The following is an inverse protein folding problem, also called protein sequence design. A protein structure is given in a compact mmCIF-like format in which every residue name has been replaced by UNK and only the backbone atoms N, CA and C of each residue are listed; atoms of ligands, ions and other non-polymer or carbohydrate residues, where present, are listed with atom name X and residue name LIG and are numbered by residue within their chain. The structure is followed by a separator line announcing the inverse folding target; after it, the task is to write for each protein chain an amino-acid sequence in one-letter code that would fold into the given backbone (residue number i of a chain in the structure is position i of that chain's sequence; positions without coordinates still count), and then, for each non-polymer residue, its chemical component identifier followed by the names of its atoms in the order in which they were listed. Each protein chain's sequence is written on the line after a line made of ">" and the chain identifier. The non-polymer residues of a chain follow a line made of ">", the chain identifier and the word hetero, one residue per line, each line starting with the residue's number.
data_IF_120116970125
#
_entry.id   IF_120116970125
#
_cell.length_a   1.000
_cell.length_b   1.000
_cell.length_c   1.000
_cell.angle_alpha   90.00
_cell.angle_beta   90.00
_cell.angle_gamma   90.00
#
_symmetry.space_group_name_H-M   'P 1'
#
loop_
_entity.id
_entity.type
_entity.pdbx_description
1 polymer ?
#
# COMPACT_ATOMS: atom_id res chain seq x y z
N UNK A 1 6.40 -3.42 -11.68
CA UNK A 1 5.95 -4.96 -11.01
C UNK A 1 6.89 -5.87 -11.45
N UNK A 2 6.94 -6.91 -10.35
CA UNK A 2 7.77 -8.21 -10.93
C UNK A 2 7.12 -8.88 -11.91
N UNK A 3 7.72 -9.84 -12.71
CA UNK A 3 7.87 -10.48 -14.08
C UNK A 3 6.73 -11.58 -13.44
N UNK A 4 5.50 -11.70 -14.52
CA UNK A 4 4.20 -13.21 -14.52
C UNK A 4 4.08 -13.07 -15.96
N UNK A 5 3.57 -14.77 -15.89
CA UNK A 5 3.21 -15.67 -16.72
C UNK A 5 1.37 -15.64 -16.84
N UNK A 6 1.09 -15.14 -18.49
CA UNK A 6 -0.15 -15.40 -18.56
C UNK A 6 -0.46 -16.58 -18.89
N UNK A 7 -1.37 -17.32 -19.01
CA UNK A 7 -1.72 -18.45 -19.35
C UNK A 7 -2.96 -18.40 -20.20
N UNK A 8 -3.06 -18.74 -20.84
CA UNK A 8 -4.59 -18.60 -22.05
C UNK A 8 -5.18 -20.59 -22.47
N UNK A 9 -6.10 -20.69 -22.31
CA UNK A 9 -6.65 -22.04 -23.05
C UNK A 9 -7.83 -21.68 -23.38
N UNK A 10 -8.34 -22.58 -24.42
CA UNK A 10 -9.41 -22.32 -25.85
C UNK A 10 -10.15 -23.61 -24.99
N UNK A 11 -11.40 -23.71 -24.66
CA UNK A 11 -12.01 -24.76 -24.29
C UNK A 11 -12.46 -25.11 -25.61
N UNK A 12 -12.87 -24.95 -26.58
CA UNK A 12 -13.71 -25.64 -28.20
C UNK A 12 -12.45 -25.99 -28.66
N UNK A 13 -10.94 -25.47 -28.45
CA UNK A 13 -9.87 -25.21 -29.86
C UNK A 13 -9.82 -24.04 -30.98
N UNK A 14 -11.13 -23.21 -30.82
CA UNK A 14 -11.04 -22.60 -31.89
C UNK A 14 -10.76 -21.12 -31.10
N UNK A 15 -9.51 -20.56 -31.58
CA UNK A 15 -8.49 -19.24 -31.47
C UNK A 15 -9.46 -17.75 -31.13
N UNK A 16 -10.23 -17.98 -31.62
CA UNK A 16 -10.96 -16.74 -32.09
C UNK A 16 -12.11 -17.00 -30.95
N UNK A 17 -12.81 -17.76 -30.22
CA UNK A 17 -13.90 -18.07 -29.62
C UNK A 17 -13.50 -17.71 -28.14
N UNK A 18 -14.60 -18.85 -27.63
CA UNK A 18 -14.06 -18.48 -26.00
C UNK A 18 -13.09 -19.24 -25.35
N UNK A 19 -12.53 -18.70 -24.62
CA UNK A 19 -10.99 -18.61 -23.69
C UNK A 19 -11.22 -17.96 -22.57
N UNK A 20 -10.23 -18.91 -21.68
CA UNK A 20 -10.13 -18.26 -20.30
C UNK A 20 -8.47 -18.14 -19.95
N UNK A 21 -8.20 -16.64 -19.32
CA UNK A 21 -6.59 -16.46 -19.29
C UNK A 21 -6.43 -16.45 -17.70
N UNK A 22 -5.20 -16.74 -16.97
CA UNK A 22 -5.19 -16.54 -15.87
C UNK A 22 -3.46 -15.97 -15.91
N UNK A 23 -3.31 -15.76 -14.14
CA UNK A 23 -1.76 -15.71 -13.95
C UNK A 23 -1.33 -16.74 -13.25
N UNK A 24 -0.29 -17.55 -13.48
CA UNK A 24 0.18 -18.73 -13.33
C UNK A 24 0.13 -18.66 -11.77
N UNK A 25 0.35 -18.02 -10.89
CA UNK A 25 0.20 -17.66 -9.64
C UNK A 25 -0.99 -17.40 -8.78
N UNK A 26 -2.53 -17.28 -9.09
CA UNK A 26 -3.06 -16.81 -8.80
C UNK A 26 -4.55 -17.32 -8.99
N UNK A 27 -5.11 -17.47 -8.56
CA UNK A 27 -6.57 -18.13 -8.62
C UNK A 27 -7.92 -17.74 -9.47
N UNK A 28 -7.10 -16.12 -9.53
CA UNK A 28 -8.10 -15.42 -10.31
C UNK A 28 -8.44 -16.21 -11.68
N UNK A 29 -9.57 -15.96 -12.61
CA UNK A 29 -9.38 -16.34 -13.90
C UNK A 29 -10.45 -15.53 -14.48
N UNK A 30 -10.02 -15.13 -16.05
CA UNK A 30 -10.54 -14.46 -16.87
C UNK A 30 -11.55 -15.21 -17.73
N UNK A 31 -12.97 -15.23 -18.13
CA UNK A 31 -13.58 -15.77 -19.03
C UNK A 31 -14.36 -14.87 -20.06
N UNK A 32 -13.04 -15.07 -20.81
CA UNK A 32 -13.63 -13.96 -22.50
C UNK A 32 -14.87 -15.10 -23.25
N UNK A 33 -15.59 -14.60 -23.57
CA UNK A 33 -17.01 -15.42 -23.81
C UNK A 33 -17.39 -14.19 -25.31
N UNK A 34 -17.14 -14.38 -26.34
CA UNK A 34 -18.09 -13.80 -27.54
C UNK A 34 -19.04 -14.22 -27.16
N UNK A 35 -20.39 -13.60 -27.53
CA UNK A 35 -21.64 -13.40 -27.18
C UNK A 35 -22.83 -14.85 -27.69
N UNK A 36 -22.07 -14.91 -28.90
CA UNK A 36 -22.23 -16.67 -29.50
C UNK A 36 -21.85 -17.77 -29.07
N UNK A 37 -20.65 -17.33 -28.75
CA UNK A 37 -20.53 -18.64 -27.59
C UNK A 37 -21.29 -18.85 -26.00
N UNK A 38 -21.61 -18.04 -25.51
CA UNK A 38 -22.04 -18.21 -24.19
C UNK A 38 -22.96 -19.62 -23.93
N UNK A 39 -23.33 -19.88 -25.13
CA UNK A 39 -24.12 -21.55 -24.82
C UNK A 39 -23.64 -22.24 -24.38
N UNK A 40 -22.37 -22.30 -25.60
CA UNK A 40 -21.09 -23.41 -24.82
C UNK A 40 -20.12 -23.02 -23.87
N UNK A 41 -19.83 -21.70 -23.24
CA UNK A 41 -19.08 -21.53 -22.38
C UNK A 41 -19.56 -22.14 -20.74
N UNK A 42 -20.93 -21.64 -21.15
CA UNK A 42 -21.84 -22.08 -19.72
C UNK A 42 -22.06 -23.70 -20.06
N UNK A 43 -22.19 -24.69 -21.09
CA UNK A 43 -22.21 -25.79 -20.37
C UNK A 43 -20.85 -26.22 -20.78
N UNK A 44 -19.38 -25.87 -20.85
CA UNK A 44 -18.13 -26.73 -20.85
C UNK A 44 -17.85 -25.72 -19.61
N UNK A 45 -18.04 -25.29 -18.88
CA UNK A 45 -17.43 -24.20 -18.06
C UNK A 45 -18.79 -23.84 -16.51
N UNK A 46 -18.31 -24.84 -15.82
CA UNK A 46 -19.30 -25.40 -14.20
C UNK A 46 -18.90 -23.92 -13.30
N UNK A 47 -17.92 -23.02 -13.45
CA UNK A 47 -17.31 -22.59 -13.17
C UNK A 47 -18.49 -21.27 -13.16
N UNK A 48 -18.94 -20.76 -14.37
CA UNK A 48 -20.04 -19.94 -14.62
C UNK A 48 -21.29 -20.18 -13.10
N UNK A 49 -21.19 -21.21 -12.63
CA UNK A 49 -22.40 -20.85 -12.01
C UNK A 49 -22.09 -20.17 -10.33
N UNK A 50 -20.69 -19.88 -10.24
CA UNK A 50 -20.19 -19.30 -8.84
C UNK A 50 -20.36 -17.48 -9.21
N UNK A 51 -20.12 -17.23 -7.92
CA UNK A 51 -20.00 -15.58 -7.72
C UNK A 51 -18.58 -15.45 -8.07
N UNK A 52 -19.00 -13.46 -9.60
CA UNK A 52 -17.92 -13.33 -9.88
C UNK A 52 -18.11 -11.66 -10.47
N UNK A 53 -17.47 -11.41 -11.05
CA UNK A 53 -18.01 -9.90 -11.50
C UNK A 53 -17.63 -10.06 -13.20
N UNK A 54 -18.25 -8.85 -13.86
CA UNK A 54 -18.27 -9.10 -15.55
C UNK A 54 -18.42 -7.99 -15.86
N UNK A 55 -17.28 -7.87 -17.14
CA UNK A 55 -17.94 -6.66 -17.60
C UNK A 55 -18.13 -6.90 -19.44
N UNK A 56 -19.17 -6.43 -20.11
CA UNK A 56 -19.91 -6.56 -21.17
C UNK A 56 -19.75 -5.58 -21.71
N UNK A 57 -18.87 -5.84 -22.97
CA UNK A 57 -18.02 -4.72 -24.31
C UNK A 57 -18.64 -5.03 -25.52
N UNK A 58 -18.81 -3.77 -26.64
CA UNK A 58 -19.81 -3.81 -27.55
C UNK A 58 -19.13 -3.90 -28.87
N UNK A 59 -17.84 -4.44 -28.57
CA UNK A 59 -16.69 -5.62 -29.86
C UNK A 59 -15.23 -5.27 -29.25
N UNK A 60 -14.42 -5.82 -30.14
CA UNK A 60 -13.26 -6.25 -29.52
C UNK A 60 -12.34 -4.95 -29.56
N UNK A 61 -12.94 -3.58 -30.28
CA UNK A 61 -12.26 -2.10 -30.47
C UNK A 61 -13.43 -1.47 -29.02
N UNK A 62 -14.09 -1.71 -28.45
CA UNK A 62 -15.01 -1.46 -27.42
C UNK A 62 -14.79 -0.05 -27.39
N UNK A 63 -15.73 0.73 -27.16
CA UNK A 63 -16.00 1.86 -26.86
C UNK A 63 -17.40 2.33 -25.89
N UNK A 64 -17.48 0.99 -25.11
CA UNK A 64 -18.66 0.78 -24.18
C UNK A 64 -18.31 -0.02 -23.61
N UNK A 65 -18.62 0.42 -22.13
CA UNK A 65 -18.57 -1.43 -21.17
C UNK A 65 -20.08 -0.88 -19.87
N UNK A 66 -20.09 -2.39 -19.72
CA UNK A 66 -20.93 -2.58 -18.48
C UNK A 66 -20.21 -3.67 -17.61
N UNK A 67 -20.45 -2.71 -16.51
CA UNK A 67 -19.71 -3.31 -15.18
C UNK A 67 -20.96 -4.21 -14.24
N UNK A 68 -20.63 -5.52 -14.23
CA UNK A 68 -21.88 -6.13 -13.31
C UNK A 68 -21.29 -7.18 -12.05
N UNK A 69 -21.86 -7.57 -11.48
CA UNK A 69 -22.11 -8.64 -10.40
C UNK A 69 -23.10 -9.78 -10.74
N UNK A 70 -22.67 -11.36 -10.45
CA UNK A 70 -23.71 -12.45 -10.10
C UNK A 70 -22.89 -13.18 -8.93
N UNK A 71 -23.92 -14.08 -8.25
CA UNK A 71 -24.05 -15.17 -7.35
C UNK A 71 -24.22 -16.23 -8.52
N UNK A 72 -24.25 -15.66 -9.80
CA UNK A 72 -24.55 -17.17 -10.82
C UNK A 72 -24.03 -16.12 -12.84
N UNK A 73 -23.01 -16.03 -12.90
CA UNK A 73 -22.17 -15.41 -13.93
C UNK A 73 -23.38 -15.88 -15.18
N UNK A 74 -23.38 -17.27 -15.08
CA UNK A 74 -24.03 -17.61 -16.39
C UNK A 74 -25.47 -17.27 -16.67
N UNK A 75 -26.56 -17.40 -15.26
CA UNK A 75 -27.67 -16.82 -15.61
C UNK A 75 -27.63 -15.43 -15.85
N UNK A 76 -26.46 -14.67 -15.32
CA UNK A 76 -26.55 -13.45 -15.22
C UNK A 76 -26.18 -12.82 -17.00
N UNK A 77 -25.53 -13.40 -17.83
CA UNK A 77 -25.09 -13.93 -18.76
C UNK A 77 -26.23 -13.92 -19.93
N UNK A 78 -26.78 -14.86 -19.54
CA UNK A 78 -28.05 -15.48 -20.15
C UNK A 78 -29.36 -14.35 -19.87
N UNK A 79 -29.26 -13.53 -19.03
CA UNK A 79 -30.34 -12.68 -18.60
C UNK A 79 -30.30 -11.13 -19.89
N UNK A 80 -28.85 -11.14 -19.90
CA UNK A 80 -28.43 -9.59 -20.67
C UNK A 80 -28.25 -10.45 -22.28
N UNK A 81 -28.56 -11.53 -22.55
CA UNK A 81 -28.98 -12.23 -23.91
C UNK A 81 -29.82 -11.76 -24.26
N UNK A 82 -30.81 -11.19 -23.45
CA UNK A 82 -32.73 -10.49 -24.32
C UNK A 82 -32.15 -9.94 -25.43
N UNK A 83 -33.15 -10.01 -26.22
CA UNK A 83 -33.22 -9.36 -27.87
C UNK A 83 -32.95 -7.84 -27.71
N UNK A 84 -33.71 -7.49 -26.49
CA UNK A 84 -33.62 -5.98 -26.35
C UNK A 84 -32.49 -5.47 -25.97
N UNK A 85 -31.14 -6.40 -25.58
CA UNK A 85 -30.00 -5.66 -24.91
C UNK A 85 -28.81 -6.35 -26.26
N UNK A 86 -29.16 -5.66 -27.47
CA UNK A 86 -28.41 -5.87 -28.64
C UNK A 86 -27.04 -5.26 -28.56
N UNK A 87 -26.71 -4.28 -27.73
CA UNK A 87 -25.17 -3.42 -27.64
C UNK A 87 -24.49 -3.77 -27.62
N UNK A 88 -24.02 -5.24 -26.42
CA UNK A 88 -22.77 -6.26 -26.46
C UNK A 88 -22.63 -7.02 -26.98
N UNK A 89 -21.14 -7.62 -27.51
CA UNK A 89 -21.00 -8.70 -28.50
C UNK A 89 -19.92 -9.26 -27.11
N UNK A 90 -19.23 -9.06 -26.70
CA UNK A 90 -18.28 -9.71 -26.00
C UNK A 90 -18.72 -10.03 -24.11
N UNK A 91 -18.46 -10.98 -23.57
CA UNK A 91 -18.03 -10.81 -21.76
C UNK A 91 -16.95 -11.28 -21.76
N UNK A 92 -16.34 -10.17 -20.33
CA UNK A 92 -15.28 -11.08 -19.75
C UNK A 92 -15.26 -10.60 -18.37
N UNK A 93 -15.32 -12.04 -17.66
CA UNK A 93 -16.34 -12.52 -16.09
C UNK A 93 -14.88 -13.03 -15.83
N UNK A 94 -14.69 -12.66 -14.05
CA UNK A 94 -13.67 -13.29 -13.29
C UNK A 94 -14.31 -13.62 -12.37
N UNK A 95 -13.70 -14.81 -11.85
CA UNK A 95 -13.90 -15.72 -10.94
C UNK A 95 -12.74 -16.36 -10.22
N UNK A 96 -13.29 -16.94 -9.00
CA UNK A 96 -12.32 -17.25 -8.51
C UNK A 96 -12.15 -18.73 -8.73
N UNK A 97 -11.25 -19.38 -9.17
CA UNK A 97 -10.99 -20.81 -9.46
C UNK A 97 -10.57 -21.40 -8.32
N UNK A 98 -11.21 -21.43 -6.98
CA UNK A 98 -11.15 -22.36 -6.15
C UNK A 98 -12.42 -22.85 -5.58
N UNK A 99 -12.95 -24.03 -5.39
CA UNK A 99 -14.97 -24.38 -4.85
C UNK A 99 -14.20 -24.37 -3.96
N UNK A 100 -13.45 -23.86 -2.70
CA UNK A 100 -12.64 -23.47 -1.28
C UNK A 100 -13.64 -22.53 -0.74
N UNK A 101 -12.71 -21.65 -1.60
CA UNK A 101 -12.19 -19.99 -1.30
C UNK A 101 -13.01 -19.27 -2.63
N UNK A 102 -14.45 -19.31 -2.69
CA UNK A 102 -15.39 -18.38 -3.76
C UNK A 102 -15.19 -16.79 -2.60
N UNK A 103 -15.94 -16.17 -3.75
CA UNK A 103 -15.91 -14.85 -3.60
C UNK A 103 -17.10 -14.91 -2.69
N UNK A 104 -17.90 -14.02 -1.71
CA UNK A 104 -19.16 -13.52 -1.24
C UNK A 104 -19.29 -13.18 -2.31
N UNK A 105 -21.05 -12.76 -1.49
CA UNK A 105 -21.93 -11.50 -2.16
C UNK A 105 -21.41 -9.98 -1.21
N UNK A 106 -20.85 -10.10 -0.37
CA UNK A 106 -20.30 -8.78 -0.37
C UNK A 106 -18.94 -8.16 -1.22
N UNK A 107 -17.90 -9.32 -1.14
CA UNK A 107 -16.96 -9.04 -2.02
C UNK A 107 -17.14 -9.16 -3.33
N UNK A 108 -17.63 -9.38 -4.00
CA UNK A 108 -18.27 -9.25 -5.70
C UNK A 108 -18.97 -7.80 -5.70
N UNK A 109 -19.71 -7.08 -5.09
CA UNK A 109 -20.27 -6.09 -4.50
C UNK A 109 -19.24 -5.30 -4.84
N UNK A 110 -18.11 -5.30 -3.91
CA UNK A 110 -17.10 -4.34 -3.65
C UNK A 110 -16.53 -4.64 -4.92
N UNK A 111 -16.06 -5.40 -5.80
CA UNK A 111 -15.26 -5.49 -6.77
C UNK A 111 -16.01 -4.70 -8.27
N UNK A 112 -17.13 -5.14 -7.94
CA UNK A 112 -18.29 -3.92 -9.16
C UNK A 112 -17.83 -2.98 -8.75
N UNK A 113 -18.36 -2.41 -7.63
CA UNK A 113 -18.26 -0.75 -6.87
C UNK A 113 -16.65 -0.26 -7.56
N UNK A 114 -15.46 -1.11 -6.73
CA UNK A 114 -14.13 -0.60 -7.23
C UNK A 114 -14.18 -0.73 -8.78
N UNK A 115 -14.18 -1.66 -9.70
CA UNK A 115 -14.06 -1.31 -11.04
C UNK A 115 -14.86 -0.57 -11.95
N UNK A 116 -16.35 -0.09 -10.96
CA UNK A 116 -17.03 0.72 -11.41
C UNK A 116 -16.32 2.09 -11.40
N UNK A 117 -15.93 2.59 -9.96
CA UNK A 117 -15.24 4.01 -9.75
C UNK A 117 -14.03 4.19 -10.29
N UNK A 118 -13.35 3.24 -10.69
CA UNK A 118 -12.15 2.95 -11.39
C UNK A 118 -12.35 3.49 -12.98
N UNK A 119 -13.02 2.82 -13.60
CA UNK A 119 -13.57 3.06 -15.00
C UNK A 119 -14.22 4.42 -15.43
N UNK A 120 -15.02 4.79 -14.12
CA UNK A 120 -15.30 6.20 -14.72
C UNK A 120 -14.40 7.36 -14.19
N UNK A 121 -13.49 7.10 -13.05
CA UNK A 121 -12.48 7.97 -13.01
C UNK A 121 -11.45 7.89 -14.58
N UNK A 122 -11.54 6.82 -15.09
CA UNK A 122 -10.04 6.84 -16.62
C UNK A 122 -11.23 7.35 -17.99
N UNK A 123 -12.22 7.16 -17.65
CA UNK A 123 -13.05 7.42 -18.86
C UNK A 123 -12.61 7.16 -20.67
N UNK A 124 -12.02 5.71 -19.93
CA UNK A 124 -11.22 4.96 -21.27
C UNK A 124 -12.49 4.24 -22.32
N UNK A 125 -13.47 4.18 -21.81
CA UNK A 125 -15.42 3.50 -22.18
C UNK A 125 -16.44 4.44 -21.84
N UNK A 126 -17.32 4.49 -22.62
CA UNK A 126 -18.57 5.01 -21.93
C UNK A 126 -19.41 3.75 -20.99
N UNK A 127 -19.59 3.97 -19.62
CA UNK A 127 -20.03 3.12 -18.94
C UNK A 127 -21.57 3.03 -19.23
N UNK A 128 -22.07 2.28 -19.36
CA UNK A 128 -23.32 2.36 -19.75
C UNK A 128 -24.50 1.56 -18.43
N UNK A 129 -23.83 1.02 -17.66
CA UNK A 129 -24.50 1.41 -16.37
C UNK A 129 -25.58 2.02 -15.97
N UNK A 130 -26.88 1.94 -15.45
CA UNK A 130 -27.84 2.67 -15.45
C UNK A 130 -27.80 3.61 -14.16
N UNK A 131 -27.04 2.53 -12.98
CA UNK A 131 -26.98 3.06 -11.75
C UNK A 131 -25.52 2.98 -11.36
N UNK A 132 -24.85 3.59 -10.42
CA UNK A 132 -23.43 3.54 -9.31
C UNK A 132 -23.76 2.67 -8.55
N UNK A 133 -23.07 0.89 -8.70
CA UNK A 133 -23.05 -0.11 -8.20
C UNK A 133 -23.01 0.42 -6.31
N UNK A 134 -23.64 -0.08 -5.69
CA UNK A 134 -23.25 0.24 -3.95
C UNK A 134 -21.74 -1.04 -3.78
N UNK A 135 -21.16 0.48 -2.96
CA UNK A 135 -19.99 -0.55 -2.22
C UNK A 135 -20.81 -1.42 -1.34
N UNK A 136 -20.42 -2.33 -1.08
CA UNK A 136 -21.00 -3.27 0.64
C UNK A 136 -19.21 -2.89 1.10
N UNK A 137 -19.87 -3.39 2.75
CA UNK A 137 -19.08 -3.54 3.92
C UNK A 137 -18.06 -4.66 3.50
N UNK A 138 -16.90 -4.73 3.90
CA UNK A 138 -16.00 -6.25 3.96
C UNK A 138 -14.71 -5.53 4.96
N UNK A 139 -14.46 -6.46 5.60
CA UNK A 139 -12.99 -6.15 6.46
C UNK A 139 -12.09 -5.98 5.68
N UNK A 140 -10.86 -4.83 6.36
CA UNK A 140 -10.21 -4.02 6.01
C UNK A 140 -8.83 -5.02 5.48
N UNK A 141 -8.36 -6.72 6.15
CA UNK A 141 -7.92 -7.66 5.53
C UNK A 141 -8.40 -7.72 4.10
N UNK A 142 -9.99 -8.55 4.46
CA UNK A 142 -10.53 -8.79 2.86
C UNK A 142 -10.40 -7.54 1.82
N UNK A 143 -10.34 -6.14 2.35
CA UNK A 143 -10.32 -5.29 1.18
C UNK A 143 -9.27 -5.05 0.38
N UNK A 144 -8.02 -5.20 1.35
CA UNK A 144 -6.65 -5.78 0.92
C UNK A 144 -6.46 -7.09 -0.06
N UNK A 145 -7.18 -7.63 0.23
CA UNK A 145 -7.44 -9.20 -1.04
C UNK A 145 -8.54 -8.72 -2.39
N UNK A 146 -9.19 -8.05 -1.96
CA UNK A 146 -9.85 -7.60 -3.20
C UNK A 146 -9.08 -6.84 -3.89
N UNK A 147 -8.33 -5.50 -3.42
CA UNK A 147 -7.87 -4.59 -4.61
C UNK A 147 -6.78 -5.45 -5.18
N UNK A 148 -6.04 -6.32 -4.66
CA UNK A 148 -4.81 -7.45 -5.29
C UNK A 148 -5.69 -8.24 -6.38
N UNK A 149 -7.07 -8.67 -6.17
CA UNK A 149 -7.97 -9.21 -7.31
C UNK A 149 -7.70 -8.36 -8.16
N UNK A 150 -8.39 -7.12 -8.11
CA UNK A 150 -8.54 -6.49 -9.28
C UNK A 150 -7.41 -5.38 -10.24
N UNK A 151 -6.14 -6.01 -9.19
CA UNK A 151 -4.58 -5.91 -9.76
C UNK A 151 -4.96 -6.36 -11.08
N UNK A 152 -5.27 -7.81 -10.55
CA UNK A 152 -5.09 -8.98 -11.31
C UNK A 152 -6.06 -8.89 -13.01
N UNK A 153 -7.07 -8.47 -12.27
CA UNK A 153 -8.89 -8.40 -13.27
C UNK A 153 -7.86 -6.99 -14.18
N UNK A 154 -7.37 -5.96 -13.93
CA UNK A 154 -6.66 -4.81 -14.82
C UNK A 154 -5.98 -5.63 -15.74
N UNK A 155 -4.60 -6.29 -15.44
CA UNK A 155 -3.76 -6.93 -16.07
C UNK A 155 -4.45 -7.58 -16.78
N UNK A 156 -5.53 -8.88 -16.42
CA UNK A 156 -6.32 -9.74 -17.21
C UNK A 156 -7.05 -8.84 -18.50
N UNK A 157 -7.39 -7.90 -18.13
CA UNK A 157 -8.46 -7.13 -19.08
C UNK A 157 -7.58 -6.73 -20.68
N UNK A 158 -6.59 -5.81 -19.69
CA UNK A 158 -5.69 -5.12 -20.76
C UNK A 158 -4.66 -6.22 -21.80
N UNK A 159 -4.65 -7.53 -21.08
CA UNK A 159 -3.71 -8.55 -22.22
C UNK A 159 -4.85 -9.58 -22.93
N UNK A 160 -6.32 -9.08 -22.65
CA UNK A 160 -7.03 -9.47 -23.47
C UNK A 160 -7.84 -8.20 -24.21
N UNK A 161 -7.24 -7.22 -24.24
CA UNK A 161 -7.43 -6.20 -25.57
C UNK A 161 -8.51 -5.40 -24.56
N UNK A 162 -8.80 -4.67 -23.51
CA UNK A 162 -9.93 -4.08 -22.76
C UNK A 162 -8.90 -3.19 -21.76
N UNK A 163 -8.13 -2.36 -22.08
CA UNK A 163 -7.37 -1.50 -20.80
C UNK A 163 -8.83 -0.44 -20.54
N UNK A 164 -9.55 -1.20 -20.07
CA UNK A 164 -10.52 -0.18 -19.38
C UNK A 164 -9.85 0.53 -18.21
N UNK A 165 -9.14 0.57 -17.01
CA UNK A 165 -8.54 1.17 -15.67
C UNK A 165 -7.63 1.69 -16.15
N UNK A 166 -7.19 2.20 -17.65
CA UNK A 166 -5.56 2.42 -18.02
C UNK A 166 -5.89 4.49 -17.99
N UNK A 167 -5.05 4.99 -17.85
CA UNK A 167 -5.23 6.19 -17.73
C UNK A 167 -4.38 6.34 -19.04
N UNK A 168 -4.79 7.39 -20.12
CA UNK A 168 -4.01 7.61 -21.52
C UNK A 168 -3.27 8.62 -20.55
N UNK A 169 -1.66 9.01 -21.40
CA UNK A 169 -0.65 9.50 -21.10
C UNK A 169 -1.13 10.70 -21.00
N UNK A 170 -2.52 11.83 -21.84
CA UNK A 170 -2.79 12.87 -21.96
C UNK A 170 -3.99 12.93 -20.72
N UNK A 171 -3.96 12.42 -19.95
CA UNK A 171 -4.94 12.58 -18.76
C UNK A 171 -4.27 12.12 -17.33
N UNK A 172 -2.53 12.34 -17.46
CA UNK A 172 -2.19 12.46 -16.63
C UNK A 172 -1.42 13.80 -16.23
N UNK A 173 -2.30 14.66 -17.33
CA UNK A 173 -1.89 16.35 -17.26
C UNK A 173 -2.89 16.75 -16.56
N UNK A 174 -4.58 16.38 -16.59
CA UNK A 174 -6.10 17.24 -16.18
C UNK A 174 -6.55 16.35 -15.08
N UNK A 175 -5.73 15.31 -14.50
CA UNK A 175 -6.43 14.74 -13.16
C UNK A 175 -5.48 14.92 -11.71
N UNK A 176 -5.10 15.81 -11.75
CA UNK A 176 -3.97 15.70 -10.19
C UNK A 176 -4.87 16.51 -9.39
N UNK A 177 -6.41 16.74 -9.49
CA UNK A 177 -6.85 18.03 -9.07
C UNK A 177 -8.26 17.50 -8.19
N UNK A 178 -8.45 15.90 -8.36
CA UNK A 178 -9.55 15.23 -7.44
C UNK A 178 -9.24 13.81 -7.34
N UNK A 179 -8.52 13.47 -6.83
CA UNK A 179 -7.77 12.38 -6.10
C UNK A 179 -8.29 11.84 -4.30
N UNK A 180 -9.60 11.25 -4.05
CA UNK A 180 -9.69 11.06 -2.61
C UNK A 180 -8.93 10.04 -2.10
N UNK A 181 -8.17 10.59 -1.10
CA UNK A 181 -7.70 10.19 0.25
C UNK A 181 -6.62 8.78 0.01
N UNK A 182 -5.75 8.65 -0.64
CA UNK A 182 -4.56 7.37 -0.04
C UNK A 182 -3.23 8.01 -0.04
N UNK A 183 -3.14 9.58 -0.18
CA UNK A 183 -2.04 10.32 -0.31
C UNK A 183 -1.72 10.86 0.70
N UNK A 184 -0.08 11.05 1.35
CA UNK A 184 0.18 11.58 2.94
C UNK A 184 0.43 13.03 2.03
N UNK A 185 -0.12 13.98 3.03
CA UNK A 185 -0.19 15.57 3.11
C UNK A 185 1.24 15.37 3.65
N UNK A 186 1.68 16.49 2.95
CA UNK A 186 3.30 16.47 3.35
C UNK A 186 3.91 18.19 3.09
N UNK A 187 4.44 18.98 3.65
CA UNK A 187 4.91 20.18 3.70
C UNK A 187 6.09 20.63 3.29
N UNK A 188 6.79 20.90 2.35
CA UNK A 188 8.25 21.94 2.33
C UNK A 188 8.54 23.05 2.71
N UNK A 189 9.67 23.44 4.37
CA UNK A 189 9.58 25.06 4.53
C UNK A 189 10.80 25.13 4.34
N UNK A 190 12.09 25.58 3.16
CA UNK A 190 13.13 25.52 3.18
C UNK A 190 13.63 26.48 2.41
N UNK A 191 14.82 26.71 2.57
CA UNK A 191 15.31 28.18 1.18
C UNK A 191 14.32 29.04 1.33
N UNK A 192 13.27 29.52 1.82
CA UNK A 192 12.24 30.45 2.08
C UNK A 192 11.42 30.05 1.01
N UNK A 193 11.25 28.87 0.62
CA UNK A 193 9.71 28.51 0.09
C UNK A 193 9.14 27.83 1.01
N UNK A 194 7.82 27.80 0.82
CA UNK A 194 6.71 26.90 1.38
C UNK A 194 5.77 26.52 0.47
N UNK A 195 5.94 25.06 0.22
CA UNK A 195 5.01 24.38 -0.77
C UNK A 195 4.29 22.76 0.38
N UNK A 196 3.16 22.93 0.20
CA UNK A 196 2.49 21.78 0.65
C UNK A 196 2.09 21.03 -0.51
N UNK A 197 2.20 19.60 -0.48
CA UNK A 197 2.35 18.61 -1.44
C UNK A 197 1.24 17.35 -0.69
N UNK A 198 0.86 16.38 -1.59
CA UNK A 198 0.29 14.71 -1.57
C UNK A 198 0.95 14.01 -2.06
N UNK A 199 2.07 13.39 -1.50
CA UNK A 199 2.43 12.53 -1.36
C UNK A 199 2.14 10.62 -1.97
N UNK A 200 2.15 10.63 -3.12
CA UNK A 200 1.66 9.02 -3.36
C UNK A 200 2.49 7.53 -3.25
N UNK A 201 2.50 7.51 -1.91
CA UNK A 201 3.30 5.88 -1.35
C UNK A 201 3.61 4.93 -3.19
N UNK A 202 2.48 4.59 -3.65
CA UNK A 202 2.59 3.24 -4.77
C UNK A 202 2.99 3.82 -5.76
N UNK A 203 3.04 5.33 -6.27
CA UNK A 203 3.47 5.57 -7.99
C UNK A 203 5.00 6.24 -7.24
N UNK A 204 5.07 6.46 -5.83
CA UNK A 204 6.18 7.81 -5.50
C UNK A 204 6.70 8.88 -6.30
N UNK A 205 5.01 9.27 -6.39
CA UNK A 205 5.06 10.96 -6.87
C UNK A 205 4.53 11.73 -6.09
N UNK A 206 5.03 12.49 -6.59
CA UNK A 206 4.45 13.78 -5.41
C UNK A 206 3.54 15.01 -5.90
N UNK A 207 2.19 15.37 -5.64
CA UNK A 207 1.18 16.10 -6.48
C UNK A 207 1.36 17.80 -5.25
N UNK A 208 1.84 18.59 -5.75
CA UNK A 208 1.84 19.44 -5.29
C UNK A 208 1.44 20.80 -5.55
N UNK A 209 0.16 21.64 -4.16
CA UNK A 209 -1.03 22.09 -4.22
C UNK A 209 -0.84 23.10 -4.84
N UNK A 210 -1.84 23.51 -5.53
CA UNK A 210 -1.65 24.70 -6.36
C UNK A 210 -2.14 25.98 -4.69
N UNK A 211 -1.15 27.19 -5.51
CA UNK A 211 -0.30 28.39 -3.96
C UNK A 211 0.43 27.89 -3.66
N UNK A 212 1.00 26.81 -3.51
CA UNK A 212 2.57 26.16 -3.33
C UNK A 212 3.21 27.77 -3.28
N UNK A 213 4.72 27.93 -2.90
CA UNK A 213 5.74 29.01 -3.30
C UNK A 213 6.84 28.49 -3.42
N UNK A 214 7.47 28.77 -4.41
CA UNK A 214 9.13 28.24 -4.80
C UNK A 214 10.07 29.59 -4.18
N UNK A 215 10.78 28.77 -3.75
CA UNK A 215 12.18 30.50 -3.44
C UNK A 215 12.02 31.08 -4.50
N UNK A 216 12.48 32.66 -3.86
CA UNK A 216 12.42 33.68 -4.35
C UNK A 216 13.99 34.14 -4.81
N UNK A 217 14.55 33.06 -4.32
CA UNK A 217 16.51 32.81 -4.22
C UNK A 217 16.75 32.47 -5.61
N UNK A 218 17.96 33.13 -6.54
CA UNK A 218 18.28 32.64 -7.53
C UNK A 218 18.93 31.02 -6.95
N UNK A 219 18.87 30.19 -7.87
CA UNK A 219 19.31 28.78 -8.07
C UNK A 219 20.76 28.58 -7.56
N UNK A 220 21.01 27.20 -6.85
CA UNK A 220 22.30 27.24 -6.37
C UNK A 220 23.42 26.97 -7.70
N UNK A 221 24.44 26.39 -7.08
CA UNK A 221 25.44 25.71 -8.07
C UNK A 221 25.38 24.61 -8.26
N UNK A 222 24.41 23.69 -7.09
CA UNK A 222 24.07 22.52 -7.21
C UNK A 222 22.65 21.79 -7.92
N UNK A 223 21.92 22.77 -8.50
CA UNK A 223 20.76 22.88 -9.27
C UNK A 223 20.84 22.81 -11.09
N UNK A 224 20.22 21.50 -11.11
CA UNK A 224 20.28 20.58 -12.32
C UNK A 224 19.23 20.59 -13.08
N UNK A 225 17.49 21.03 -12.94
CA UNK A 225 16.62 21.07 -13.18
C UNK A 225 16.10 22.76 -14.19
N UNK A 226 17.53 23.25 -14.91
CA UNK A 226 16.73 24.27 -15.20
C UNK A 226 15.53 24.74 -16.14
N UNK A 227 15.97 23.19 -17.21
CA UNK A 227 14.41 23.11 -18.48
C UNK A 227 12.99 22.80 -17.71
N UNK A 228 13.28 21.49 -16.93
CA UNK A 228 12.02 21.52 -16.16
C UNK A 228 11.56 22.98 -15.55
N UNK A 229 12.55 23.83 -14.72
CA UNK A 229 11.77 24.82 -14.10
C UNK A 229 11.20 26.04 -15.44
N UNK A 230 12.07 26.03 -16.44
CA UNK A 230 11.68 27.15 -17.34
C UNK A 230 10.53 26.87 -18.09
N UNK A 231 10.56 24.83 -18.35
CA UNK A 231 8.70 24.85 -18.47
C UNK A 231 7.98 24.97 -17.84
N UNK A 232 7.90 24.56 -16.51
CA UNK A 232 7.21 24.91 -15.60
C UNK A 232 6.45 26.90 -15.57
N UNK A 233 6.96 27.47 -15.76
CA UNK A 233 7.27 28.89 -15.63
C UNK A 233 6.50 29.54 -17.50
N UNK A 234 7.45 29.03 -18.58
CA UNK A 234 6.84 28.77 -19.68
C UNK A 234 5.10 28.27 -20.02
N UNK A 235 4.41 27.43 -19.22
CA UNK A 235 3.78 26.93 -19.06
C UNK A 235 2.50 27.47 -18.21
N UNK A 236 3.27 28.82 -17.64
CA UNK A 236 2.22 29.72 -16.56
C UNK A 236 1.92 28.65 -15.31
N UNK A 237 2.40 27.33 -14.96
CA UNK A 237 2.36 25.95 -14.20
C UNK A 237 2.81 26.77 -12.88
N UNK A 238 3.86 27.38 -13.08
CA UNK A 238 4.47 28.45 -12.22
C UNK A 238 4.53 30.22 -12.67
N UNK A 239 3.56 30.92 -11.71
CA UNK A 239 3.47 32.35 -11.59
C UNK A 239 4.08 32.99 -10.69
N UNK A 240 4.76 34.31 -10.67
CA UNK A 240 4.91 35.10 -9.48
C UNK A 240 5.49 34.08 -8.01
N UNK A 241 6.48 32.86 -8.42
CA UNK A 241 6.96 32.41 -7.76
C UNK A 241 5.90 31.24 -6.75
N UNK A 242 4.86 31.20 -7.60
CA UNK A 242 3.36 29.85 -7.06
C UNK A 242 2.96 29.78 -8.16
N UNK A 243 2.58 28.30 -7.32
CA UNK A 243 1.97 26.86 -8.66
C UNK A 243 0.68 27.44 -8.58
N UNK A 244 0.30 27.73 -9.66
CA UNK A 244 -1.11 28.18 -10.61
C UNK A 244 -2.21 27.25 -10.20
N UNK A 245 -1.33 25.68 -10.32
CA UNK A 245 -2.59 24.44 -10.44
C UNK A 245 -1.58 23.79 -9.89
N UNK A 246 -2.27 22.66 -9.29
CA UNK A 246 -1.73 21.39 -8.91
C UNK A 246 -0.76 20.99 -9.80
N UNK A 247 0.19 20.39 -9.54
CA UNK A 247 1.22 19.90 -10.21
C UNK A 247 2.37 18.59 -9.58
N UNK A 248 2.22 17.18 -10.80
CA UNK A 248 2.49 16.07 -9.99
C UNK A 248 3.56 16.34 -10.35
N UNK A 249 4.78 15.74 -9.32
CA UNK A 249 6.19 15.40 -9.36
C UNK A 249 6.48 13.69 -10.04
N UNK A 250 7.29 13.47 -10.84
CA UNK A 250 7.60 12.17 -10.88
C UNK A 250 8.37 11.23 -9.55
N UNK A 251 8.61 12.57 -8.64
CA UNK A 251 9.24 12.13 -7.53
C UNK A 251 9.51 13.53 -6.22
N UNK A 252 9.48 12.98 -5.01
CA UNK A 252 9.27 13.94 -3.61
C UNK A 252 10.84 14.80 -3.91
N UNK A 253 12.11 14.68 -4.51
CA UNK A 253 13.29 14.78 -4.72
C UNK A 253 13.02 15.78 -5.76
N UNK A 254 12.40 15.26 -7.21
CA UNK A 254 12.49 16.33 -8.17
C UNK A 254 11.36 17.74 -7.66
N UNK A 255 10.36 17.79 -6.74
CA UNK A 255 9.58 18.36 -6.38
C UNK A 255 10.77 19.41 -5.62
N UNK A 256 10.99 18.96 -4.37
CA UNK A 256 12.15 19.77 -3.63
C UNK A 256 13.19 21.01 -4.48
N UNK A 257 13.65 20.03 -5.57
CA UNK A 257 14.73 20.22 -6.15
C UNK A 257 14.09 21.91 -6.53
N UNK A 258 13.09 21.79 -7.85
CA UNK A 258 12.31 22.80 -8.44
C UNK A 258 11.92 23.78 -7.37
N UNK A 259 10.92 23.86 -5.82
CA UNK A 259 10.76 24.68 -5.25
C UNK A 259 11.91 25.23 -4.16
N UNK A 260 13.14 24.57 -3.58
CA UNK A 260 14.22 25.54 -3.18
C UNK A 260 15.44 25.56 -4.09
N UNK A 261 15.07 25.76 -5.88
CA UNK A 261 15.82 25.71 -6.98
C UNK A 261 17.72 25.26 -6.12
N UNK A 262 17.30 24.14 -5.70
CA UNK A 262 18.87 23.35 -5.21
C UNK A 262 18.52 22.10 -5.19
N UNK A 263 19.86 21.02 -4.51
CA UNK A 263 19.75 19.60 -4.67
C UNK A 263 19.26 19.58 -2.91
N UNK A 264 18.14 19.39 -2.69
CA UNK A 264 17.78 18.86 -1.26
C UNK A 264 17.05 17.30 -1.88
N UNK A 265 17.08 16.32 -0.83
CA UNK A 265 17.02 15.09 -0.64
C UNK A 265 15.57 14.86 -0.27
N UNK A 266 14.74 14.66 -1.30
CA UNK A 266 13.18 14.43 -1.16
C UNK A 266 12.03 14.17 0.15
N UNK A 267 13.00 12.60 0.48
CA UNK A 267 12.62 11.57 1.66
C UNK A 267 13.05 12.68 2.85
N UNK A 268 14.03 13.53 3.24
CA UNK A 268 14.80 14.51 4.00
C UNK A 268 13.84 15.77 4.27
N UNK A 269 13.42 15.82 3.44
CA UNK A 269 12.72 17.48 3.29
C UNK A 269 12.00 17.90 3.38
N UNK A 270 10.48 16.62 2.97
CA UNK A 270 9.57 17.02 2.62
C UNK A 270 8.78 16.11 4.34
N UNK A 271 8.07 16.93 4.83
CA UNK A 271 8.13 16.40 6.16
C UNK A 271 6.19 16.85 6.61
N UNK A 272 5.04 15.41 7.65
CA UNK A 272 3.82 15.68 7.67
C UNK A 272 3.58 16.99 8.75
N UNK A 273 2.61 16.66 9.03
CA UNK A 273 2.00 17.79 10.10
C UNK A 273 2.88 17.38 11.86
N UNK A 274 3.56 15.95 12.47
CA UNK A 274 3.86 15.36 13.11
C UNK A 274 5.09 15.98 13.06
N UNK A 275 5.59 16.57 11.62
CA UNK A 275 7.51 17.29 11.16
C UNK A 275 8.56 15.53 11.14
N UNK A 276 7.36 14.50 10.98
CA UNK A 276 8.09 13.18 10.13
C UNK A 276 8.34 13.55 8.92
N UNK A 277 9.93 13.16 8.52
CA UNK A 277 10.10 13.10 6.79
C UNK A 277 9.73 12.06 6.33
N UNK A 278 9.33 12.54 5.32
CA UNK A 278 8.77 11.31 4.17
C UNK A 278 9.92 10.22 4.23
N UNK A 279 11.14 10.06 4.65
CA UNK A 279 11.93 8.69 4.87
C UNK A 279 11.56 8.17 5.80
N UNK A 280 11.17 9.08 6.92
CA UNK A 280 10.90 8.14 8.43
C UNK A 280 9.38 7.62 7.97
N UNK A 281 8.45 8.30 7.17
CA UNK A 281 7.31 7.55 6.84
C UNK A 281 7.47 6.22 5.82
N UNK A 282 8.30 6.62 5.11
CA UNK A 282 8.70 5.68 3.89
C UNK A 282 9.65 4.43 4.86
N UNK A 283 10.22 4.19 5.54
CA UNK A 283 10.94 3.79 6.36
C UNK A 283 9.80 2.65 7.51
N UNK A 284 8.46 3.24 7.93
CA UNK A 284 7.62 2.47 8.71
C UNK A 284 6.61 1.84 7.59
N UNK A 285 6.74 1.77 6.54
CA UNK A 285 6.48 1.05 5.09
C UNK A 285 6.63 0.04 4.19
N UNK A 286 8.04 -0.41 5.08
CA UNK A 286 8.93 -2.05 4.87
C UNK A 286 8.44 -3.05 5.32
N UNK A 287 6.74 -2.96 6.54
CA UNK A 287 6.59 -4.18 7.17
C UNK A 287 5.41 -3.75 6.98
N UNK A 288 4.30 -4.48 6.34
CA UNK A 288 2.98 -4.65 6.36
C UNK A 288 2.88 -5.94 7.17
N UNK A 289 2.67 -5.58 8.15
CA UNK A 289 1.70 -6.51 9.45
C UNK A 289 1.03 -5.40 10.55
N UNK A 290 0.06 -4.70 9.97
CA UNK A 290 -1.15 -4.47 11.29
C UNK A 290 -1.48 -5.69 12.04
N UNK A 291 -0.86 -5.68 13.24
CA UNK A 291 -2.70 -5.41 13.92
C UNK A 291 -2.55 -4.52 15.13
N UNK A 292 -3.85 -3.59 15.45
CA UNK A 292 -4.17 -3.92 16.19
C UNK A 292 -3.55 -3.41 17.74
N UNK A 293 -3.30 -2.17 18.26
CA UNK A 293 -2.62 -1.59 19.44
C UNK A 293 -1.28 -2.70 20.40
N UNK A 294 -0.61 -3.47 19.07
CA UNK A 294 0.48 -4.50 19.44
C UNK A 294 1.82 -4.16 18.66
N UNK A 295 2.54 -3.01 18.38
CA UNK A 295 3.52 -3.30 17.76
C UNK A 295 4.21 -3.29 18.88
N UNK A 296 4.90 -4.40 19.03
CA UNK A 296 5.95 -4.67 19.66
C UNK A 296 7.49 -3.74 18.93
N UNK A 297 7.72 -3.20 19.45
CA UNK A 297 8.57 -2.01 19.30
C UNK A 297 9.86 -2.41 19.80
N UNK A 298 10.86 -2.71 18.56
CA UNK A 298 12.42 -3.28 19.46
C UNK A 298 12.96 -1.77 19.88
N UNK A 299 12.98 -2.57 21.09
CA UNK A 299 14.42 -1.30 22.09
C UNK A 299 15.54 -1.78 22.00
N UNK A 300 16.96 -1.14 22.38
CA UNK A 300 17.81 -1.86 22.97
C UNK A 300 18.50 -1.33 23.96
N UNK A 301 19.32 -1.65 24.74
CA UNK A 301 19.84 -1.27 25.52
C UNK A 301 21.66 -2.03 25.11
N UNK A 302 22.51 -0.62 25.67
CA UNK A 302 23.68 -0.55 25.14
C UNK A 302 24.52 0.45 26.35
N UNK A 303 24.45 -0.37 27.68
CA UNK A 303 25.20 0.48 28.80
C UNK A 303 26.10 -0.57 29.27
N UNK A 304 27.37 -0.01 30.14
CA UNK A 304 27.83 -0.60 31.03
C UNK A 304 28.50 -2.00 30.44
N UNK A 305 28.96 -2.30 29.18
CA UNK A 305 29.07 -3.15 28.18
C UNK A 305 27.98 -4.28 28.68
N UNK A 306 26.64 -4.11 28.70
CA UNK A 306 25.94 -4.61 28.11
C UNK A 306 25.17 -4.72 26.67
N UNK A 307 24.42 -5.95 26.56
CA UNK A 307 24.28 -4.84 24.48
C UNK A 307 22.85 -6.08 24.92
N UNK A 308 21.49 -5.50 24.98
CA UNK A 308 20.40 -6.44 24.79
C UNK A 308 19.39 -5.83 24.09
N UNK A 309 18.55 -6.62 23.42
CA UNK A 309 17.23 -6.04 22.64
C UNK A 309 15.89 -6.89 23.45
N UNK A 310 15.35 -5.79 23.69
CA UNK A 310 13.55 -6.24 24.47
C UNK A 310 12.34 -5.74 23.34
N UNK A 311 11.33 -6.53 23.40
CA UNK A 311 10.52 -5.69 23.03
C UNK A 311 9.31 -5.38 24.56
N UNK A 312 8.86 -4.08 24.44
CA UNK A 312 7.92 -3.38 25.47
C UNK A 312 6.68 -3.44 24.69
N UNK A 313 5.97 -4.24 25.72
CA UNK A 313 4.50 -4.15 25.69
C UNK A 313 3.49 -2.76 26.48
N UNK A 314 3.20 -1.54 25.59
CA UNK A 314 2.25 -0.50 25.99
C UNK A 314 1.59 -1.26 26.85
N UNK A 315 0.44 -1.97 26.84
CA UNK A 315 -0.45 -2.37 27.58
C UNK A 315 -0.31 -3.16 28.90
N UNK A 316 0.55 -3.85 28.86
CA UNK A 316 0.53 -4.82 30.26
C UNK A 316 1.87 -4.03 30.45
N UNK A 317 3.06 -2.97 30.20
CA UNK A 317 4.24 -2.49 30.57
C UNK A 317 5.49 -3.98 30.75
N UNK A 318 5.09 -5.13 30.31
CA UNK A 318 5.81 -5.80 30.60
C UNK A 318 7.12 -5.72 29.69
N UNK A 319 8.18 -6.29 29.66
CA UNK A 319 9.33 -6.59 28.56
C UNK A 319 10.08 -7.77 28.44
N UNK A 320 10.13 -8.09 27.17
CA UNK A 320 10.59 -9.30 27.05
C UNK A 320 11.76 -9.11 26.50
N UNK A 321 12.72 -9.91 26.84
CA UNK A 321 14.37 -9.30 26.47
C UNK A 321 14.50 -11.13 25.26
N UNK A 322 15.45 -10.57 24.38
CA UNK A 322 15.40 -11.81 23.38
C UNK A 322 16.80 -11.96 23.63
N UNK A 323 16.39 -13.53 23.15
CA UNK A 323 17.96 -14.24 23.28
C UNK A 323 18.86 -13.86 22.67
N UNK A 324 20.37 -14.17 22.92
CA UNK A 324 21.42 -13.51 22.33
C UNK A 324 21.84 -12.11 23.36
N UNK A 325 20.92 -11.86 24.39
CA UNK A 325 21.06 -10.48 24.85
C UNK A 325 21.58 -10.30 25.78
N UNK A 326 23.28 -9.50 25.98
CA UNK A 326 24.05 -9.81 27.12
C UNK A 326 24.37 -8.79 28.32
N UNK A 327 24.46 -9.91 29.48
CA UNK A 327 24.44 -8.76 30.72
C UNK A 327 25.77 -8.43 30.74
N UNK A 328 25.77 -7.13 31.86
CA UNK A 328 26.70 -6.42 32.26
C UNK A 328 27.51 -7.67 32.93
N UNK A 329 29.10 -7.47 32.38
CA UNK A 329 30.13 -8.30 33.26
C UNK A 329 30.30 -7.73 34.75
N UNK A 330 30.56 -6.75 34.74
CA UNK A 330 30.45 -6.22 36.19
C UNK A 330 29.22 -5.77 37.24
N UNK A 331 29.25 -5.91 38.09
CA UNK A 331 28.10 -5.74 38.91
C UNK A 331 28.29 -4.35 39.46
N UNK A 332 26.93 -3.16 40.05
CA UNK A 332 27.35 -1.93 40.77
C UNK A 332 27.49 -2.35 42.43
N UNK A 333 28.14 -1.89 43.27
CA UNK A 333 28.02 -2.25 44.37
C UNK A 333 26.65 -2.03 45.15
N UNK A 334 25.75 -0.82 44.49
CA UNK A 334 24.40 -0.29 45.04
C UNK A 334 23.41 -1.82 44.37
N UNK A 335 24.48 -3.01 43.57
CA UNK A 335 23.10 -3.72 43.18
C UNK A 335 22.25 -4.82 44.35
N UNK A 336 21.24 -4.80 44.36
CA UNK A 336 20.49 -5.89 45.40
C UNK A 336 19.49 -6.40 44.34
N UNK A 337 18.99 -6.88 43.36
CA UNK A 337 18.44 -7.89 42.81
C UNK A 337 19.24 -9.29 42.12
N UNK A 338 20.36 -10.15 42.83
CA UNK A 338 21.11 -11.10 42.77
C UNK A 338 20.32 -11.93 42.66
N UNK A 339 19.15 -12.48 43.61
CA UNK A 339 18.54 -13.36 43.83
C UNK A 339 18.10 -13.88 42.20
N UNK A 340 17.23 -13.03 41.58
CA UNK A 340 16.58 -13.17 39.95
C UNK A 340 17.67 -13.34 39.11
N UNK A 341 19.00 -12.73 39.31
CA UNK A 341 19.59 -13.53 38.69
C UNK A 341 20.72 -14.92 38.83
N UNK A 342 20.68 -15.17 39.99
CA UNK A 342 21.02 -16.36 40.11
C UNK A 342 19.73 -17.64 39.84
N UNK A 343 18.63 -16.96 39.91
CA UNK A 343 17.49 -18.12 39.90
C UNK A 343 17.44 -18.24 38.12
N UNK A 344 17.91 -17.28 37.49
CA UNK A 344 17.72 -17.31 35.56
C UNK A 344 18.80 -18.11 35.03
N UNK A 345 19.80 -17.97 35.94
CA UNK A 345 21.33 -18.74 36.14
C UNK A 345 20.55 -20.57 35.77
N UNK A 346 19.83 -20.74 37.37
CA UNK A 346 19.55 -21.78 37.78
C UNK A 346 18.88 -22.85 36.24
N UNK A 347 17.91 -21.57 35.99
CA UNK A 347 17.07 -22.35 34.91
C UNK A 347 17.42 -22.65 33.89
N UNK A 348 18.75 -22.39 33.26
CA UNK A 348 19.55 -22.13 32.15
C UNK A 348 18.85 -21.18 30.60
N UNK A 349 18.11 -20.05 31.87
CA UNK A 349 17.75 -19.07 31.02
C UNK A 349 19.15 -17.99 30.45
N UNK A 350 20.16 -17.71 31.45
CA UNK A 350 21.20 -16.98 31.08
C UNK A 350 22.64 -18.01 31.29
N UNK A 351 23.17 -18.20 30.36
CA UNK A 351 24.62 -18.97 30.22
C UNK A 351 25.56 -17.85 29.94
N UNK A 352 26.85 -17.85 30.32
CA UNK A 352 28.09 -17.29 30.05
C UNK A 352 27.52 -15.59 30.15
N UNK A 353 26.64 -15.38 31.13
CA UNK A 353 26.11 -13.66 30.76
C UNK A 353 25.71 -13.41 29.77
N UNK A 354 24.68 -14.04 28.91
CA UNK A 354 23.70 -13.98 27.79
C UNK A 354 22.66 -14.82 27.91
N UNK A 355 21.63 -14.24 28.05
CA UNK A 355 19.73 -14.72 27.35
C UNK A 355 20.14 -15.69 26.44
N UNK A 356 19.32 -17.53 26.46
CA UNK A 356 19.69 -18.48 25.77
C UNK A 356 17.99 -18.62 25.22
N UNK A 357 17.14 -17.85 26.14
CA UNK A 357 15.76 -17.87 25.20
C UNK A 357 15.09 -16.78 25.94
N UNK A 358 14.31 -16.59 24.84
CA UNK A 358 13.63 -14.75 25.51
C UNK A 358 13.34 -15.12 26.86
N UNK A 359 12.77 -14.13 27.33
CA UNK A 359 12.36 -14.05 29.06
C UNK A 359 11.51 -12.29 29.34
N UNK A 360 10.79 -12.56 29.89
CA UNK A 360 9.62 -11.77 29.83
C UNK A 360 9.84 -11.17 31.33
N UNK A 361 9.75 -10.13 31.46
CA UNK A 361 9.83 -9.00 32.62
C UNK A 361 9.17 -8.22 33.53
N UNK A 362 8.20 -8.46 33.85
CA UNK A 362 7.02 -7.10 34.78
C UNK A 362 7.31 -5.64 34.29
N UNK A 363 8.65 -5.38 34.11
CA UNK A 363 8.79 -3.91 33.38
C UNK A 363 9.91 -3.65 33.15
N UNK A 364 10.08 -2.66 32.32
CA UNK A 364 11.34 -1.95 31.51
C UNK A 364 12.07 -1.99 32.41
N UNK A 365 11.77 -1.17 33.02
CA UNK A 365 12.86 -1.13 34.19
C UNK A 365 13.57 -2.40 35.56
N UNK A 366 12.59 -3.25 35.85
CA UNK A 366 13.24 -4.61 36.25
C UNK A 366 14.32 -5.27 35.11
N UNK A 367 13.94 -5.18 33.71
CA UNK A 367 14.90 -5.98 32.76
C UNK A 367 15.62 -5.11 32.74
N UNK A 368 15.94 -3.61 32.53
CA UNK A 368 17.45 -3.20 32.39
C UNK A 368 18.58 -2.84 33.78
N UNK A 369 17.75 -3.05 35.02
CA UNK A 369 18.31 -3.27 36.02
C UNK A 369 19.03 -4.48 36.27
N UNK A 370 18.43 -5.71 35.83
CA UNK A 370 18.98 -7.41 35.90
C UNK A 370 20.06 -7.33 34.95
N UNK A 371 19.39 -6.63 33.47
CA UNK A 371 20.93 -6.37 32.12
C UNK A 371 22.30 -6.06 32.73
N UNK A 372 21.65 -5.06 32.97
CA UNK A 372 23.04 -3.91 33.75
C UNK A 372 23.79 -4.44 35.13
N UNK A 373 23.34 -4.82 35.54
CA UNK A 373 23.41 -5.27 37.04
C UNK A 373 23.86 -4.33 38.05
N UNK A 374 22.91 -3.27 37.77
CA UNK A 374 22.86 -1.71 38.21
C UNK A 374 21.30 -1.07 38.67
N UNK A 375 21.13 -0.58 39.76
CA UNK A 375 19.92 0.15 39.22
C UNK A 375 19.55 1.21 38.26
N UNK A 376 18.85 0.67 37.03
CA UNK A 376 18.68 1.96 35.91
C UNK A 376 16.72 2.34 36.02
N UNK A 377 16.34 3.25 35.41
CA UNK A 377 15.31 3.48 35.08
C UNK A 377 15.68 2.99 33.44
N UNK A 378 13.96 2.33 33.49
CA UNK A 378 13.63 1.30 32.00
C UNK A 378 13.79 2.34 30.82
N UNK A 379 12.80 3.48 31.46
CA UNK A 379 12.19 4.52 30.18
C UNK A 379 13.30 5.37 29.70
N UNK A 380 14.59 5.83 30.53
CA UNK A 380 15.81 6.37 30.41
C UNK A 380 16.69 4.91 29.18
N UNK A 381 16.81 4.09 30.05
CA UNK A 381 17.57 2.83 29.75
C UNK A 381 17.53 2.35 27.94
N UNK A 382 16.15 2.30 27.63
CA UNK A 382 15.94 1.54 26.18
C UNK A 382 15.94 2.36 25.14
N UNK A 383 16.16 2.35 24.36
CA UNK A 383 16.02 3.25 23.21
C UNK A 383 16.01 2.32 22.12
N UNK A 384 14.69 2.67 21.14
CA UNK A 384 14.62 2.14 19.51
C UNK A 384 15.57 2.26 18.56
N UNK A 385 14.95 1.72 17.21
CA UNK A 385 16.04 1.87 16.32
C UNK A 385 16.31 3.15 15.54
N UNK A 386 15.27 4.25 16.09
CA UNK A 386 15.12 5.33 15.61
C UNK A 386 16.11 6.22 16.66
N UNK A 387 16.59 6.18 17.06
CA UNK A 387 17.32 6.73 19.07
C UNK A 387 16.49 7.31 19.88
N UNK A 388 15.16 6.90 19.82
CA UNK A 388 13.91 7.49 20.65
C UNK A 388 13.65 6.19 21.77
N UNK A 389 14.04 7.27 23.08
CA UNK A 389 14.15 6.70 24.26
C UNK A 389 12.47 6.30 24.69
N UNK A 390 12.53 5.11 25.63
CA UNK A 390 11.22 4.30 25.76
C UNK A 390 10.31 6.09 26.48
N UNK A 391 10.88 6.44 27.17
CA UNK A 391 10.45 7.59 28.46
C UNK A 391 9.57 8.36 27.17
N UNK A 392 9.87 9.02 26.03
CA UNK A 392 9.18 9.99 25.07
C UNK A 392 7.76 8.98 24.08
N UNK A 393 7.82 7.92 24.87
CA UNK A 393 6.77 6.63 23.92
C UNK A 393 5.88 6.48 24.95
N UNK A 394 6.07 6.63 26.19
CA UNK A 394 5.22 6.21 27.19
C UNK A 394 4.38 7.36 27.87
N UNK A 395 4.88 8.48 27.62
CA UNK A 395 4.34 10.45 27.95
C UNK A 395 2.80 10.42 27.92
N UNK A 396 2.14 9.98 27.24
CA UNK A 396 0.96 10.36 26.48
C UNK A 396 -0.39 9.44 27.00
#
# INVERSE_FOLDING_TARGET
>A
MQPFTIQTFFPTGDPSGFRVAEITRDSLQAYYIPKQDLKTAIDKCPALAWNGVYTLFNGGNATQAYIGEAENIGNRLKQHSNPQENWWTIAVAFMINNQTHQLSKADIKFLENLMYSKAETTKQMLLVNANTPHQSFVTESRKYDLKSNFINIDILLRSLGFPLFVKTKADEVSEISNLDDDGIKLYLNSRNANATGIYHPHDKTITVLTGSRITELEPTSSFTMNDLLKKLIQTGIIKNHRFTSNYQFNSASTAANIITKSSYSGPRVWHDQKKFSLRDLDSAGSHETTPNFNQSILFHLNIRGAHAQAFYDFETKHTTVLQGSKLASKTAPSFKQSNLINDLIKQQIIVNNVFKTDYTFPSSSTAATIICKSPMSGPHAWMNNDGIRLENLIKH
#
